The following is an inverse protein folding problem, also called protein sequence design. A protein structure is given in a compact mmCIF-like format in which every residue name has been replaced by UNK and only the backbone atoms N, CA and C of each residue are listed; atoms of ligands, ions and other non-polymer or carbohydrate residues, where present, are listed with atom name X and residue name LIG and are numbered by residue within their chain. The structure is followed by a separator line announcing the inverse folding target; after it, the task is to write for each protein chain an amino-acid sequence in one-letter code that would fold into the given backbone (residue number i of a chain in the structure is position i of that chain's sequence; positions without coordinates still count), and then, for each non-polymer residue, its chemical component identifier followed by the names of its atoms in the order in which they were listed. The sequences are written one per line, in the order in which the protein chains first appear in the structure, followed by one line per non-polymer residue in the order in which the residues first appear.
data_IF_325276423124
#
_entry.id   IF_325276423124
#
_cell.length_a   1.000
_cell.length_b   1.000
_cell.length_c   1.000
_cell.angle_alpha   90.00
_cell.angle_beta   90.00
_cell.angle_gamma   90.00
#
_symmetry.space_group_name_H-M   'P 1'
#
loop_
_entity.id
_entity.type
_entity.pdbx_description
1 polymer ?
#
# COMPACT_ATOMS: atom_id res chain seq x y z
N UNK A 1 10.46 52.03 11.62
CA UNK A 1 10.42 50.39 12.30
C UNK A 1 9.39 50.01 13.64
N UNK A 2 8.27 49.36 13.45
CA UNK A 2 7.76 49.20 14.91
C UNK A 2 8.45 48.90 15.99
N UNK A 3 9.02 49.24 17.19
CA UNK A 3 10.06 48.59 18.38
C UNK A 3 8.97 47.54 18.66
N UNK A 4 9.52 46.69 19.15
CA UNK A 4 8.75 45.36 19.77
C UNK A 4 9.79 44.79 21.47
N UNK A 5 8.75 45.11 22.19
CA UNK A 5 9.28 44.61 23.44
C UNK A 5 8.32 43.52 24.27
N UNK A 6 8.76 42.37 24.41
CA UNK A 6 7.98 41.66 25.12
C UNK A 6 9.09 40.46 26.02
N UNK A 7 8.04 40.13 27.08
CA UNK A 7 8.67 39.23 28.52
C UNK A 7 7.58 37.87 27.97
N UNK A 8 8.44 36.91 28.39
CA UNK A 8 7.00 35.75 28.46
C UNK A 8 7.73 34.92 29.79
N UNK A 9 7.62 34.70 30.84
CA UNK A 9 8.13 33.99 32.18
C UNK A 9 6.26 33.56 32.45
N UNK A 10 6.94 31.60 32.21
CA UNK A 10 6.66 30.86 32.53
C UNK A 10 7.46 30.02 33.98
N UNK A 11 6.79 29.67 34.91
CA UNK A 11 7.40 29.20 35.97
C UNK A 11 7.13 27.63 35.71
N UNK A 12 7.82 26.59 36.16
CA UNK A 12 7.37 24.67 35.55
C UNK A 12 5.80 25.11 36.15
N UNK A 13 4.89 24.59 34.81
CA UNK A 13 3.39 24.87 34.48
C UNK A 13 3.05 23.13 33.91
N UNK A 14 2.11 22.50 34.55
CA UNK A 14 1.59 22.04 33.98
C UNK A 14 0.71 22.26 32.13
N UNK A 15 1.21 20.91 31.57
CA UNK A 15 0.81 20.91 30.29
C UNK A 15 -0.43 20.56 29.90
N UNK A 16 -1.32 19.93 30.91
CA UNK A 16 -2.72 19.48 30.82
C UNK A 16 -3.62 20.73 30.07
N UNK A 17 -3.37 21.86 30.00
CA UNK A 17 -4.19 22.51 29.18
C UNK A 17 -4.27 22.57 27.70
N UNK A 18 -3.13 21.85 27.34
CA UNK A 18 -2.85 21.79 26.03
C UNK A 18 -4.06 21.49 25.03
N UNK A 19 -4.62 20.15 25.22
CA UNK A 19 -5.40 19.62 24.61
C UNK A 19 -6.93 20.71 24.49
N UNK A 20 -7.16 21.45 24.85
CA UNK A 20 -7.50 23.22 24.72
C UNK A 20 -7.49 23.69 23.64
N UNK A 21 -6.03 23.67 22.92
CA UNK A 21 -5.18 24.70 21.96
C UNK A 21 -5.51 23.80 20.74
N UNK A 22 -4.69 22.49 21.21
CA UNK A 22 -4.52 21.58 19.87
C UNK A 22 -5.72 20.74 19.72
N UNK A 23 -6.22 20.47 18.67
CA UNK A 23 -7.20 19.06 18.47
C UNK A 23 -7.22 18.30 18.62
N UNK A 24 -5.86 18.10 17.60
CA UNK A 24 -4.93 16.64 17.72
C UNK A 24 -4.44 15.87 18.59
N UNK A 25 -4.67 16.58 19.81
CA UNK A 25 -4.14 16.13 21.48
C UNK A 25 -5.14 15.72 21.98
N UNK A 26 -5.18 14.70 22.83
CA UNK A 26 -5.91 14.12 23.21
C UNK A 26 -6.11 14.56 24.78
N UNK A 27 -4.79 14.20 25.35
CA UNK A 27 -4.30 13.95 26.16
C UNK A 27 -2.38 14.36 26.56
N UNK A 28 -2.03 15.22 27.42
CA UNK A 28 -0.86 15.08 27.66
C UNK A 28 -0.37 15.43 29.18
N UNK A 29 0.69 14.43 29.93
CA UNK A 29 1.06 14.59 31.17
C UNK A 29 2.84 15.52 31.31
N UNK A 30 2.86 16.53 31.60
CA UNK A 30 4.22 16.79 31.35
C UNK A 30 3.98 18.70 32.02
N UNK A 31 5.20 18.85 32.11
CA UNK A 31 5.71 20.25 32.75
C UNK A 31 6.59 21.00 31.35
N UNK A 32 6.32 22.16 31.65
CA UNK A 32 7.21 23.41 30.58
C UNK A 32 7.27 24.06 31.48
N UNK A 33 9.33 24.89 31.35
CA UNK A 33 9.11 26.23 32.21
C UNK A 33 9.66 27.17 30.74
N UNK A 34 9.11 28.49 30.44
CA UNK A 34 9.61 29.26 29.42
C UNK A 34 10.02 30.68 30.25
N UNK A 35 11.12 30.74 29.92
CA UNK A 35 11.77 31.77 30.05
C UNK A 35 12.62 32.63 28.74
N UNK A 36 12.02 33.81 28.59
CA UNK A 36 11.82 34.12 26.78
C UNK A 36 11.21 35.58 26.77
N UNK A 37 12.62 36.69 26.82
CA UNK A 37 12.88 38.03 25.90
C UNK A 37 12.74 37.93 24.49
N UNK A 38 12.03 39.18 23.93
CA UNK A 38 11.76 39.09 22.76
C UNK A 38 12.16 41.02 22.78
N UNK A 39 13.00 41.86 21.96
CA UNK A 39 13.78 42.87 21.96
C UNK A 39 13.71 43.08 20.20
N UNK A 40 14.10 44.32 19.86
CA UNK A 40 14.34 44.84 18.64
C UNK A 40 13.10 45.68 18.06
N UNK A 41 12.83 45.38 16.53
CA UNK A 41 11.74 45.22 15.73
C UNK A 41 11.03 44.48 15.19
N UNK A 42 9.93 44.59 14.80
CA UNK A 42 8.73 43.60 13.75
C UNK A 42 9.64 42.62 13.30
N UNK A 43 10.30 43.37 12.60
CA UNK A 43 11.57 42.97 11.16
C UNK A 43 12.42 42.24 11.14
N UNK A 44 13.09 42.50 12.76
CA UNK A 44 14.76 42.16 13.18
C UNK A 44 14.25 41.80 14.72
N UNK A 45 13.28 40.49 15.44
CA UNK A 45 13.36 40.56 16.62
C UNK A 45 14.61 40.12 16.92
N UNK A 46 15.33 40.50 18.11
CA UNK A 46 16.61 39.58 18.98
C UNK A 46 15.72 38.97 20.20
N UNK A 47 15.87 37.52 20.46
CA UNK A 47 15.64 36.50 21.32
C UNK A 47 16.56 36.06 22.72
N UNK A 48 16.11 36.46 23.71
CA UNK A 48 17.35 35.92 25.11
C UNK A 48 16.47 35.05 25.62
N UNK A 49 16.64 33.68 25.62
CA UNK A 49 15.94 33.19 27.30
C UNK A 49 15.75 31.55 26.57
N UNK A 50 15.31 30.64 26.76
CA UNK A 50 15.17 29.24 27.42
C UNK A 50 13.73 28.35 27.64
N UNK A 51 13.58 27.60 27.18
CA UNK A 51 12.36 26.37 26.95
C UNK A 51 12.68 25.21 27.21
N UNK A 52 12.19 24.87 28.11
CA UNK A 52 12.75 23.76 29.31
C UNK A 52 10.52 22.75 28.79
N UNK A 53 11.17 21.55 28.70
CA UNK A 53 9.88 21.10 28.77
C UNK A 53 10.21 19.41 29.34
N UNK A 54 9.27 18.69 29.92
CA UNK A 54 9.00 17.03 30.18
C UNK A 54 7.81 16.96 30.15
N UNK A 55 7.79 15.53 28.99
CA UNK A 55 6.27 15.00 29.03
C UNK A 55 6.57 13.85 29.63
N UNK A 56 5.89 13.03 30.04
CA UNK A 56 6.08 11.87 30.27
C UNK A 56 5.16 10.88 29.30
N UNK A 57 4.13 11.70 28.82
CA UNK A 57 3.09 10.87 27.80
C UNK A 57 2.47 12.07 27.47
N UNK A 58 1.98 11.74 25.95
CA UNK A 58 1.13 12.78 25.28
C UNK A 58 0.22 11.72 24.00
N UNK A 59 -0.75 11.80 23.91
CA UNK A 59 -2.10 10.68 23.54
C UNK A 59 -2.70 11.69 22.46
N UNK A 60 -3.16 10.97 20.83
CA UNK A 60 -3.44 11.74 20.08
C UNK A 60 -4.79 11.10 19.57
N UNK A 61 -5.73 11.91 19.16
CA UNK A 61 -6.80 11.81 18.06
C UNK A 61 -6.91 10.17 17.01
N UNK A 62 -5.69 10.87 16.87
CA UNK A 62 -5.85 9.91 15.19
C UNK A 62 -4.92 8.87 15.21
N UNK A 63 -5.53 7.29 14.83
CA UNK A 63 -5.74 5.82 14.94
C UNK A 63 -4.16 6.02 14.30
N UNK A 64 -3.84 6.87 13.60
CA UNK A 64 -2.34 6.88 12.62
C UNK A 64 -1.15 6.99 13.55
N UNK A 65 -1.63 7.48 14.79
CA UNK A 65 -0.33 8.25 15.43
C UNK A 65 -0.39 7.69 16.89
N UNK A 66 1.09 6.81 17.01
CA UNK A 66 1.47 6.14 18.53
C UNK A 66 1.31 7.07 19.49
N UNK A 67 1.04 6.89 20.39
CA UNK A 67 1.35 7.67 22.14
C UNK A 67 2.77 7.77 21.86
N UNK A 68 2.99 8.90 22.27
CA UNK A 68 4.37 9.61 22.38
C UNK A 68 4.66 9.91 24.27
N UNK A 69 5.93 9.44 24.35
CA UNK A 69 6.36 8.99 25.81
C UNK A 69 7.83 9.69 26.17
N UNK A 70 8.28 10.18 27.07
CA UNK A 70 9.45 10.54 27.46
C UNK A 70 9.87 11.74 26.76
N UNK A 71 9.03 12.64 25.97
CA UNK A 71 9.62 13.80 25.25
C UNK A 71 10.46 14.55 26.63
N UNK A 72 11.50 15.12 25.62
CA UNK A 72 11.89 16.07 26.89
C UNK A 72 12.73 17.44 25.44
N UNK A 73 12.63 18.55 25.44
CA UNK A 73 12.21 19.26 25.17
C UNK A 73 13.61 20.62 26.14
N UNK A 74 14.13 21.07 25.36
CA UNK A 74 15.60 22.13 25.96
C UNK A 74 15.65 23.13 24.92
N UNK A 75 15.34 24.14 24.67
CA UNK A 75 15.69 24.95 23.60
C UNK A 75 16.44 26.54 24.26
N UNK A 76 17.21 27.10 23.86
CA UNK A 76 18.08 28.72 24.02
C UNK A 76 17.90 28.93 23.06
N UNK A 77 17.23 30.32 22.99
CA UNK A 77 17.05 31.56 21.96
C UNK A 77 18.69 32.30 22.69
N UNK A 78 19.46 32.61 21.37
CA UNK A 78 20.31 33.93 21.87
C UNK A 78 20.71 34.77 20.26
N UNK A 79 20.37 35.73 20.75
CA UNK A 79 20.29 36.77 19.36
C UNK A 79 19.41 36.35 18.68
N UNK A 80 19.37 35.77 17.11
CA UNK A 80 18.57 35.79 16.36
C UNK A 80 18.00 34.37 16.22
N UNK A 81 18.65 33.44 16.94
CA UNK A 81 18.93 32.34 16.74
C UNK A 81 18.56 31.08 18.18
N UNK A 82 17.82 30.07 17.29
CA UNK A 82 17.12 29.43 18.55
C UNK A 82 18.14 27.59 18.44
N UNK A 83 18.63 27.12 19.71
CA UNK A 83 19.04 26.40 19.48
C UNK A 83 18.46 24.98 19.90
N UNK A 84 18.47 23.73 19.53
CA UNK A 84 17.70 22.54 19.97
C UNK A 84 18.90 21.94 20.78
N UNK A 85 18.70 22.53 22.20
CA UNK A 85 20.18 21.78 23.41
C UNK A 85 19.89 20.09 22.82
N UNK A 86 18.52 19.72 23.51
CA UNK A 86 18.07 18.52 23.71
C UNK A 86 16.86 18.14 23.04
N UNK A 87 16.22 17.64 21.98
CA UNK A 87 15.02 17.56 22.04
C UNK A 87 14.93 15.65 21.55
N UNK A 88 14.31 15.28 22.35
CA UNK A 88 13.84 13.59 22.31
C UNK A 88 13.17 13.20 22.63
N UNK A 89 12.29 12.47 21.93
CA UNK A 89 10.91 11.67 22.72
C UNK A 89 11.26 9.94 21.77
N UNK A 90 10.36 9.28 22.98
CA UNK A 90 9.85 7.89 22.68
C UNK A 90 8.57 7.61 22.11
N UNK A 91 8.81 6.81 20.63
CA UNK A 91 7.78 6.65 19.97
C UNK A 91 7.98 5.41 19.64
N UNK A 92 6.60 4.92 20.58
CA UNK A 92 6.31 3.45 20.32
C UNK A 92 7.03 2.22 20.62
N UNK A 93 8.06 2.53 21.35
CA UNK A 93 9.22 1.92 22.00
C UNK A 93 10.52 2.10 21.06
N UNK A 94 10.70 2.98 19.77
CA UNK A 94 11.49 3.89 19.01
C UNK A 94 12.27 5.25 19.71
N UNK A 95 13.77 5.57 19.82
CA UNK A 95 14.10 7.15 20.69
C UNK A 95 14.18 7.64 18.99
N UNK A 96 13.45 8.89 19.55
CA UNK A 96 13.94 9.94 17.96
C UNK A 96 14.43 11.14 18.81
N UNK A 97 15.65 11.64 18.78
CA UNK A 97 16.21 12.58 18.80
C UNK A 97 16.79 13.91 17.76
N UNK A 98 16.48 15.18 17.80
CA UNK A 98 16.47 16.37 17.14
C UNK A 98 18.00 17.30 17.82
N UNK A 99 18.59 17.68 17.17
CA UNK A 99 19.89 18.68 17.61
C UNK A 99 19.99 19.70 16.15
N UNK A 100 20.77 20.50 16.79
CA UNK A 100 20.76 21.42 15.73
C UNK A 100 20.18 23.21 16.01
N UNK A 101 19.60 23.56 15.04
CA UNK A 101 19.06 25.08 15.33
C UNK A 101 18.31 25.55 13.95
N UNK A 102 17.85 26.81 14.50
CA UNK A 102 16.97 27.88 13.30
C UNK A 102 17.20 29.35 13.16
N UNK A 103 17.63 29.87 12.34
CA UNK A 103 18.43 31.37 12.17
C UNK A 103 16.58 31.69 12.34
N UNK A 104 16.50 32.35 12.70
CA UNK A 104 15.59 33.56 12.74
C UNK A 104 15.58 35.09 12.20
N UNK A 105 16.96 35.30 11.66
CA UNK A 105 16.60 36.43 10.79
C UNK A 105 15.97 36.88 9.89
N UNK A 106 15.24 36.16 8.94
CA UNK A 106 14.55 36.40 8.56
C UNK A 106 12.77 35.51 8.97
N UNK A 107 12.29 35.84 10.06
CA UNK A 107 11.19 35.25 10.49
C UNK A 107 10.07 34.69 9.51
N UNK A 108 9.91 35.68 8.46
CA UNK A 108 9.01 34.67 7.67
C UNK A 108 9.08 33.39 6.74
N UNK A 109 11.09 33.46 6.81
CA UNK A 109 11.48 31.80 5.94
C UNK A 109 12.78 31.72 6.86
N UNK A 110 12.74 31.13 8.19
CA UNK A 110 13.41 31.08 9.13
C UNK A 110 14.69 29.51 8.13
N UNK A 111 15.93 29.66 8.68
CA UNK A 111 16.56 28.88 8.06
C UNK A 111 16.97 28.28 8.68
N UNK A 112 16.72 26.68 8.41
CA UNK A 112 17.06 25.48 9.30
C UNK A 112 18.75 24.84 9.50
N UNK A 113 18.91 24.35 10.32
CA UNK A 113 20.29 23.32 10.27
C UNK A 113 20.01 22.25 11.67
N UNK A 114 19.37 21.56 11.13
CA UNK A 114 18.71 19.96 12.34
C UNK A 114 19.65 18.68 11.40
N UNK A 115 19.43 17.92 12.73
CA UNK A 115 19.70 16.55 12.56
C UNK A 115 18.96 15.84 13.28
N UNK A 116 18.55 14.68 12.59
CA UNK A 116 18.02 13.83 13.68
C UNK A 116 18.02 12.75 13.16
N UNK A 117 18.77 12.00 14.53
CA UNK A 117 18.83 10.11 14.70
C UNK A 117 17.69 9.92 15.47
N UNK A 118 17.27 8.68 15.00
CA UNK A 118 15.67 7.61 15.44
C UNK A 118 16.45 6.44 15.53
N UNK A 119 16.08 5.28 16.33
CA UNK A 119 16.63 3.87 16.52
C UNK A 119 15.46 3.33 16.64
N UNK A 120 15.09 2.47 15.89
CA UNK A 120 13.83 1.92 15.52
C UNK A 120 12.57 2.30 16.18
N UNK A 121 12.55 3.64 15.56
CA UNK A 121 11.32 4.66 15.55
C UNK A 121 9.92 3.90 14.58
N UNK A 122 8.82 3.28 15.08
CA UNK A 122 7.62 3.49 13.99
C UNK A 122 7.48 4.22 13.01
N UNK A 123 7.74 3.78 11.47
CA UNK A 123 7.11 4.58 10.63
C UNK A 123 5.95 4.79 10.49
N UNK A 124 5.24 3.19 10.27
CA UNK A 124 3.96 3.03 9.81
C UNK A 124 3.71 1.67 10.85
N UNK A 125 2.44 1.69 11.41
CA UNK A 125 1.45 0.39 11.50
C UNK A 125 -0.02 0.28 11.07
N UNK A 126 -0.19 -0.54 10.85
CA UNK A 126 -2.11 -1.00 10.39
C UNK A 126 -1.49 -2.33 10.17
N UNK A 127 -3.10 -3.05 9.81
CA UNK A 127 -3.40 -4.03 9.95
C UNK A 127 -2.45 -5.50 9.35
N UNK A 128 -1.89 -4.76 8.06
CA UNK A 128 -1.19 -4.91 7.01
C UNK A 128 0.25 -4.89 7.12
N UNK A 129 0.87 -3.72 7.33
CA UNK A 129 2.00 -3.34 7.44
C UNK A 129 2.78 -2.95 8.98
N UNK A 130 3.80 -3.14 9.20
CA UNK A 130 4.20 -2.69 10.63
C UNK A 130 5.74 -2.65 10.16
N UNK A 131 6.11 -1.08 9.95
CA UNK A 131 7.72 -1.11 9.96
C UNK A 131 8.20 0.10 10.78
N UNK A 132 9.55 -0.41 10.90
CA UNK A 132 10.34 0.18 11.67
C UNK A 132 11.63 0.83 11.17
N UNK A 133 12.35 1.96 11.58
CA UNK A 133 13.61 2.08 10.93
C UNK A 133 14.86 2.82 12.05
N UNK A 134 15.62 2.79 11.62
CA UNK A 134 17.12 3.64 12.03
C UNK A 134 16.87 4.74 10.93
N UNK A 135 17.22 6.23 11.46
CA UNK A 135 17.37 7.00 10.52
C UNK A 135 18.89 7.90 11.04
N UNK A 136 19.23 8.96 9.88
CA UNK A 136 20.38 9.87 10.17
C UNK A 136 19.99 11.08 9.12
N UNK A 137 19.02 12.00 9.07
CA UNK A 137 18.58 12.68 8.65
C UNK A 137 19.31 14.27 8.97
N UNK A 138 19.35 15.09 7.63
CA UNK A 138 19.62 16.31 7.95
C UNK A 138 19.04 17.27 7.15
N UNK A 139 18.16 18.35 7.94
CA UNK A 139 17.59 18.90 7.30
C UNK A 139 17.86 20.39 7.14
N UNK A 140 18.02 21.12 6.17
CA UNK A 140 18.50 22.57 5.94
C UNK A 140 18.44 23.01 5.11
N UNK A 141 18.51 24.56 4.76
CA UNK A 141 18.06 25.75 4.42
C UNK A 141 16.81 26.03 4.49
N UNK A 142 16.00 27.06 3.58
CA UNK A 142 15.13 28.21 4.62
C UNK A 142 13.70 27.17 4.45
N UNK A 143 12.59 27.21 5.17
CA UNK A 143 12.00 26.92 5.78
C UNK A 143 10.84 26.66 4.63
N UNK A 144 10.90 27.20 3.98
CA UNK A 144 10.11 27.15 2.33
C UNK A 144 10.82 26.11 1.29
N UNK A 145 11.99 26.13 1.43
CA UNK A 145 12.38 25.15 0.42
C UNK A 145 13.70 24.16 1.12
N UNK A 146 13.42 23.30 2.42
CA UNK A 146 14.45 23.17 2.91
C UNK A 146 15.12 21.56 1.94
N UNK A 147 16.61 21.52 1.96
CA UNK A 147 17.03 20.04 2.06
C UNK A 147 16.94 19.20 3.01
N UNK A 148 16.33 17.65 2.81
CA UNK A 148 16.30 16.58 3.87
C UNK A 148 17.21 15.64 2.80
N UNK A 149 18.42 15.05 3.61
CA UNK A 149 19.04 14.12 3.30
C UNK A 149 19.27 13.45 4.23
N UNK A 150 20.00 11.86 3.79
CA UNK A 150 20.74 11.26 4.67
C UNK A 150 20.19 9.87 4.40
N UNK A 151 20.34 8.84 5.59
CA UNK A 151 20.07 7.68 5.37
C UNK A 151 18.62 6.96 6.83
N UNK A 152 17.73 6.03 5.68
CA UNK A 152 17.08 5.19 6.80
C UNK A 152 17.05 3.98 6.35
N UNK A 153 17.45 3.43 7.91
CA UNK A 153 17.61 1.78 7.13
C UNK A 153 16.34 1.18 7.91
N UNK A 154 15.70 0.25 7.40
CA UNK A 154 14.72 -0.11 7.67
C UNK A 154 15.23 -1.61 8.40
N UNK A 155 14.15 -1.73 9.54
CA UNK A 155 14.36 -2.89 10.74
C UNK A 155 13.34 -3.29 11.15
N UNK A 156 13.11 -4.42 11.74
CA UNK A 156 12.23 -5.24 11.98
C UNK A 156 10.75 -4.95 11.14
N UNK A 157 11.11 -5.00 9.80
CA UNK A 157 10.11 -4.77 8.77
C UNK A 157 9.02 -6.09 8.87
N UNK A 158 7.61 -6.08 8.88
CA UNK A 158 6.59 -7.30 8.59
C UNK A 158 5.64 -6.48 7.55
N UNK A 159 5.16 -6.78 6.94
CA UNK A 159 3.84 -7.07 5.85
C UNK A 159 3.25 -8.62 6.25
N UNK A 160 1.81 -8.34 6.46
CA UNK A 160 1.18 -9.03 7.23
C UNK A 160 -0.42 -8.63 5.44
N UNK A 161 -0.29 -9.91 4.84
CA UNK A 161 -1.70 -9.91 4.01
C UNK A 161 -1.95 -10.69 3.83
N UNK A 162 -3.35 -10.83 4.65
CA UNK A 162 -4.09 -12.37 4.11
C UNK A 162 -4.60 -12.58 3.01
N UNK A 163 -4.75 -13.50 2.49
CA UNK A 163 -5.42 -13.58 0.53
C UNK A 163 -6.40 -14.82 1.54
N UNK A 164 -7.63 -14.17 1.16
CA UNK A 164 -8.89 -15.19 1.82
C UNK A 164 -9.22 -15.69 -0.03
N UNK A 165 -8.64 -16.71 -0.14
CA UNK A 165 -9.15 -17.59 -1.12
C UNK A 165 -10.71 -18.31 -0.37
N UNK A 166 -11.91 -17.22 -1.00
CA UNK A 166 -12.93 -17.73 0.23
C UNK A 166 -13.10 -18.80 0.56
N UNK A 167 -14.15 -19.12 1.64
CA UNK A 167 -14.62 -20.61 2.17
C UNK A 167 -15.48 -20.82 0.92
N UNK A 168 -16.28 -22.23 0.97
CA UNK A 168 -16.39 -22.92 -0.21
C UNK A 168 -18.17 -22.49 0.41
N UNK A 169 -18.81 -21.72 0.35
CA UNK A 169 -20.15 -21.58 0.98
C UNK A 169 -21.45 -21.25 -0.06
N UNK A 170 -22.14 -21.44 0.09
CA UNK A 170 -23.39 -21.25 -1.12
C UNK A 170 -23.19 -19.90 -1.60
N UNK A 171 -23.57 -19.55 -2.25
CA UNK A 171 -24.24 -18.08 -3.15
C UNK A 171 -25.27 -16.83 -2.18
N UNK A 172 -25.75 -17.57 -1.14
CA UNK A 172 -26.42 -16.67 0.03
C UNK A 172 -25.53 -16.19 1.32
N UNK A 173 -24.32 -16.43 1.16
CA UNK A 173 -23.38 -16.62 2.92
C UNK A 173 -21.97 -14.98 2.41
N UNK A 174 -22.04 -14.85 1.23
CA UNK A 174 -20.78 -13.99 1.63
C UNK A 174 -20.73 -13.17 2.47
N UNK A 175 -19.47 -13.06 3.38
CA UNK A 175 -19.26 -11.73 4.03
C UNK A 175 -19.34 -9.91 3.49
N UNK A 176 -19.73 -9.26 3.95
CA UNK A 176 -19.31 -7.82 3.11
C UNK A 176 -17.74 -8.06 2.96
N UNK A 177 -17.56 -7.59 1.35
CA UNK A 177 -16.01 -6.98 1.52
C UNK A 177 -15.61 -6.20 2.26
N UNK A 178 -14.01 -6.63 2.66
CA UNK A 178 -13.45 -5.90 3.07
C UNK A 178 -13.60 -4.43 3.45
N UNK A 179 -13.36 -3.33 3.95
CA UNK A 179 -13.56 -1.91 4.23
C UNK A 179 -12.03 -1.63 3.06
N UNK A 180 -12.78 -1.32 1.82
CA UNK A 180 -11.28 -0.63 0.82
C UNK A 180 -10.79 0.39 1.60
N UNK A 181 -9.47 -0.01 2.25
CA UNK A 181 -8.49 0.34 3.03
C UNK A 181 -8.18 1.74 1.87
N UNK A 182 -8.37 2.88 2.27
CA UNK A 182 -8.18 4.20 1.74
C UNK A 182 -6.95 4.38 1.55
N UNK A 183 -5.92 3.57 0.90
CA UNK A 183 -4.55 3.82 0.65
C UNK A 183 -4.76 4.41 -0.79
N UNK A 184 -4.25 5.75 -1.03
CA UNK A 184 -4.47 6.81 -1.90
C UNK A 184 -4.23 5.84 -3.57
N UNK A 185 -5.36 6.38 -4.38
CA UNK A 185 -5.39 5.45 -5.53
C UNK A 185 -3.94 5.45 -5.90
N UNK A 186 -3.95 3.81 -6.38
CA UNK A 186 -2.55 3.38 -6.58
C UNK A 186 -2.41 3.79 -7.73
N UNK A 187 -0.83 3.96 -7.74
CA UNK A 187 0.16 5.19 -8.91
C UNK A 187 0.33 6.76 -8.58
N UNK A 188 -1.37 6.81 -7.56
CA UNK A 188 -0.52 8.50 -7.30
C UNK A 188 0.86 8.95 -6.44
N UNK A 189 1.57 9.79 -6.60
CA UNK A 189 2.47 10.34 -6.00
C UNK A 189 1.77 11.01 -4.96
N UNK A 190 2.61 10.92 -3.74
CA UNK A 190 1.91 11.46 -1.73
C UNK A 190 2.22 12.74 -2.46
N UNK A 191 1.34 13.80 -2.27
CA UNK A 191 1.67 15.09 -1.98
C UNK A 191 1.54 15.94 -0.87
N UNK A 192 2.71 16.18 -0.70
CA UNK A 192 2.73 16.28 0.62
C UNK A 192 2.38 18.12 1.02
N UNK A 193 1.76 18.55 2.17
CA UNK A 193 1.41 19.82 2.81
C UNK A 193 2.31 20.96 2.14
N UNK A 194 1.99 21.95 2.48
CA UNK A 194 2.96 23.22 2.27
C UNK A 194 3.37 23.12 3.67
N UNK A 195 4.45 23.84 4.27
CA UNK A 195 5.69 23.64 3.00
C UNK A 195 6.48 22.74 2.41
N UNK A 196 6.12 21.55 2.70
CA UNK A 196 6.79 20.39 2.67
C UNK A 196 7.24 20.01 1.26
N UNK A 197 6.32 20.77 0.52
CA UNK A 197 5.52 20.81 -0.94
C UNK A 197 6.70 20.95 -1.74
N UNK A 198 7.53 21.98 -0.92
CA UNK A 198 8.72 22.82 -2.09
C UNK A 198 10.13 22.23 -1.33
N UNK A 199 9.99 21.23 -0.66
CA UNK A 199 11.56 20.50 0.28
C UNK A 199 11.88 19.74 -1.14
N UNK A 200 13.27 19.30 -0.82
CA UNK A 200 13.88 18.50 -1.43
C UNK A 200 14.24 17.73 -0.71
N UNK A 201 14.38 16.27 -1.52
CA UNK A 201 14.54 14.94 -0.81
C UNK A 201 16.36 14.74 -1.54
N UNK A 202 17.01 14.06 -0.58
CA UNK A 202 18.18 13.01 -1.08
C UNK A 202 18.31 11.80 -0.01
N UNK A 203 17.29 10.87 -0.12
CA UNK A 203 17.50 10.13 1.36
C UNK A 203 17.44 8.74 0.79
N UNK A 204 18.80 8.14 1.26
CA UNK A 204 18.89 6.56 1.34
C UNK A 204 18.14 5.78 1.69
N UNK A 205 17.24 4.70 1.53
CA UNK A 205 16.30 3.90 2.29
C UNK A 205 16.77 2.63 1.81
N UNK A 206 17.56 2.01 2.93
CA UNK A 206 17.92 0.49 2.88
C UNK A 206 17.23 -0.66 3.49
N UNK A 207 16.96 -1.90 3.78
CA UNK A 207 17.23 -3.13 4.19
C UNK A 207 18.28 -3.08 5.25
N UNK A 208 18.17 -2.89 6.48
CA UNK A 208 19.39 -3.05 7.83
C UNK A 208 18.90 -5.16 8.09
N UNK A 209 17.61 -5.48 8.50
CA UNK A 209 17.15 -6.18 7.95
C UNK A 209 16.08 -6.61 7.14
N UNK A 210 16.03 -7.97 6.57
CA UNK A 210 14.95 -8.37 5.58
C UNK A 210 13.54 -8.09 6.35
N UNK A 211 12.74 -7.74 5.55
CA UNK A 211 10.90 -7.04 5.43
C UNK A 211 10.35 -8.08 5.24
N UNK A 212 9.96 -9.00 6.73
CA UNK A 212 9.35 -10.25 6.74
C UNK A 212 8.00 -10.22 5.75
N UNK A 213 7.68 -10.99 4.75
CA UNK A 213 6.43 -10.89 4.16
C UNK A 213 5.72 -12.75 5.28
N UNK A 214 4.64 -12.17 5.95
CA UNK A 214 3.82 -13.49 6.64
C UNK A 214 2.75 -13.47 6.33
N UNK A 215 2.16 -13.96 5.18
CA UNK A 215 1.00 -14.05 4.70
C UNK A 215 0.45 -15.45 4.91
N UNK A 216 -0.78 -15.75 4.88
CA UNK A 216 -1.62 -17.17 5.03
C UNK A 216 -1.04 -17.92 3.67
N UNK A 217 -1.10 -17.22 2.42
CA UNK A 217 -0.57 -17.38 1.15
C UNK A 217 0.18 -17.20 0.24
N UNK A 218 1.70 -16.29 1.01
CA UNK A 218 3.05 -15.77 0.42
C UNK A 218 3.78 -15.54 1.78
N UNK A 219 4.95 -15.91 1.88
CA UNK A 219 5.88 -15.55 2.91
C UNK A 219 7.45 -15.55 2.13
N UNK A 220 7.89 -15.02 2.77
CA UNK A 220 9.42 -14.35 2.34
C UNK A 220 9.56 -13.30 3.00
N UNK A 221 10.73 -12.83 2.42
CA UNK A 221 11.90 -11.90 2.74
C UNK A 221 11.95 -10.68 1.33
N UNK A 222 11.71 -9.32 2.00
CA UNK A 222 12.07 -8.40 0.69
C UNK A 222 13.10 -7.35 1.29
N UNK A 223 13.99 -7.39 0.62
CA UNK A 223 14.86 -6.61 0.68
C UNK A 223 15.43 -5.31 0.03
N UNK A 224 15.45 -3.68 0.35
CA UNK A 224 15.08 -2.98 -0.25
C UNK A 224 16.31 -1.68 -0.36
N UNK A 225 16.86 -1.55 -1.46
CA UNK A 225 17.50 -0.51 -1.89
C UNK A 225 17.51 0.38 -2.92
N UNK A 226 16.77 1.54 -2.19
CA UNK A 226 16.00 2.64 -2.68
C UNK A 226 16.67 3.82 -2.36
N UNK A 227 16.58 4.86 -3.55
CA UNK A 227 16.48 6.50 -3.08
C UNK A 227 15.64 7.19 -3.58
N UNK A 228 15.16 7.92 -2.48
CA UNK A 228 13.63 9.11 -2.63
C UNK A 228 14.63 10.68 -2.87
N UNK A 229 14.58 10.76 -4.04
CA UNK A 229 15.13 12.12 -4.64
C UNK A 229 14.00 13.26 -5.21
N UNK A 230 13.94 14.07 -5.44
CA UNK A 230 13.04 15.34 -6.42
C UNK A 230 12.44 15.99 -5.23
N UNK A 231 11.56 16.83 -5.35
CA UNK A 231 10.58 17.69 -4.45
C UNK A 231 9.57 17.15 -3.66
N UNK A 232 8.38 17.92 -2.71
CA UNK A 232 7.15 17.12 -2.16
C UNK A 232 6.42 17.10 -2.85
N UNK A 233 6.47 17.79 -3.79
CA UNK A 233 5.41 18.05 -5.32
C UNK A 233 5.62 17.15 -6.29
N UNK A 234 6.63 16.45 -6.22
CA UNK A 234 7.18 15.77 -7.63
C UNK A 234 8.38 14.43 -6.95
N UNK A 235 8.17 13.48 -5.67
CA UNK A 235 8.79 13.03 -5.37
C UNK A 235 9.02 11.80 -6.11
N UNK A 236 10.67 11.74 -6.48
CA UNK A 236 11.53 10.39 -7.06
C UNK A 236 11.89 9.46 -6.66
N UNK A 237 11.48 8.19 -6.98
CA UNK A 237 11.93 7.01 -5.67
C UNK A 237 12.19 6.32 -7.13
N UNK A 238 14.00 5.75 -6.92
CA UNK A 238 14.49 4.87 -7.48
C UNK A 238 15.19 3.72 -6.90
N UNK A 239 16.12 2.49 -7.61
CA UNK A 239 16.39 1.31 -7.28
C UNK A 239 15.47 0.17 -7.20
N UNK A 240 15.95 -0.91 -5.93
CA UNK A 240 15.07 -2.25 -6.10
C UNK A 240 14.61 -2.84 -5.01
N UNK A 241 14.24 -3.57 -4.84
CA UNK A 241 13.60 -4.65 -4.08
C UNK A 241 13.61 -5.97 -4.48
N UNK A 242 14.48 -6.78 -3.90
CA UNK A 242 14.65 -7.88 -4.19
C UNK A 242 13.80 -9.10 -3.38
N UNK A 243 13.32 -10.14 -3.57
CA UNK A 243 12.80 -10.91 -3.00
C UNK A 243 13.54 -12.23 -2.58
N UNK A 244 13.57 -12.81 -1.37
CA UNK A 244 14.23 -13.57 -1.00
C UNK A 244 13.51 -14.84 -0.22
N UNK A 245 13.73 -15.98 -0.55
CA UNK A 245 13.62 -17.25 0.20
C UNK A 245 12.13 -16.93 0.11
N UNK A 246 10.94 -16.45 -1.15
CA UNK A 246 9.73 -16.15 -1.18
C UNK A 246 8.85 -17.76 -2.33
N UNK A 247 8.19 -18.26 -1.59
CA UNK A 247 6.62 -18.97 -1.45
C UNK A 247 5.62 -18.62 -1.80
N UNK A 248 4.43 -18.91 -2.47
CA UNK A 248 3.31 -18.63 -2.79
C UNK A 248 2.75 -19.58 -2.67
N UNK A 249 1.89 -19.92 -1.65
CA UNK A 249 0.85 -21.10 -1.64
C UNK A 249 -0.50 -20.90 -2.45
N UNK A 250 -0.94 -22.25 -3.46
CA UNK A 250 -1.92 -22.14 -3.89
C UNK A 250 -2.38 -23.09 -3.46
N UNK A 251 -3.86 -23.23 -3.78
CA UNK A 251 -4.66 -24.37 -3.48
C UNK A 251 -4.11 -25.14 -3.26
N UNK A 252 -3.38 -25.78 -4.50
CA UNK A 252 -3.09 -27.50 -4.57
C UNK A 252 -1.93 -27.53 -4.74
N UNK A 253 -1.11 -26.59 -4.93
CA UNK A 253 0.31 -26.22 -5.47
C UNK A 253 1.08 -25.41 -4.73
N UNK A 254 3.21 -25.32 -5.11
CA UNK A 254 3.10 -24.30 -3.85
C UNK A 254 4.13 -23.72 -5.41
N UNK A 255 4.15 -22.45 -5.26
CA UNK A 255 4.88 -21.93 -6.32
C UNK A 255 6.57 -21.25 -5.46
N UNK A 256 7.59 -21.88 -5.73
CA UNK A 256 8.44 -20.91 -5.15
C UNK A 256 9.13 -19.98 -6.17
N UNK A 257 9.42 -19.05 -5.21
CA UNK A 257 10.00 -17.87 -5.90
C UNK A 257 11.80 -17.58 -6.28
N UNK A 258 11.95 -18.23 -7.43
CA UNK A 258 13.77 -18.55 -7.88
C UNK A 258 14.33 -17.30 -7.74
N UNK A 259 13.35 -15.86 -8.23
CA UNK A 259 13.94 -15.07 -8.69
C UNK A 259 13.13 -14.01 -8.84
N UNK A 260 13.27 -12.38 -7.83
CA UNK A 260 12.24 -11.46 -7.83
C UNK A 260 13.22 -10.55 -7.52
N UNK A 261 12.60 -9.35 -8.41
CA UNK A 261 13.15 -8.17 -8.44
C UNK A 261 11.96 -7.19 -8.86
N UNK A 262 12.04 -5.69 -8.12
CA UNK A 262 11.27 -4.67 -8.55
C UNK A 262 12.27 -3.59 -8.25
N UNK A 263 12.06 -2.84 -9.82
CA UNK A 263 12.80 -2.25 -9.89
C UNK A 263 11.97 -0.72 -10.31
N UNK A 264 12.53 0.52 -9.18
CA UNK A 264 11.81 1.38 -9.54
C UNK A 264 12.89 2.53 -10.05
N UNK A 265 12.17 3.42 -10.98
CA UNK A 265 12.50 4.64 -11.98
C UNK A 265 11.95 5.71 -11.85
N UNK A 266 12.74 6.73 -12.74
CA UNK A 266 12.46 8.04 -12.53
C UNK A 266 11.05 8.34 -13.21
N UNK A 267 11.12 7.57 -14.74
CA UNK A 267 9.90 7.90 -15.39
C UNK A 267 8.38 7.56 -14.21
N UNK A 268 8.19 6.29 -13.85
CA UNK A 268 7.44 5.41 -12.80
C UNK A 268 7.52 5.04 -11.70
N UNK A 269 7.71 6.37 -10.36
CA UNK A 269 8.17 6.58 -8.85
C UNK A 269 7.48 5.82 -7.98
N UNK A 270 6.07 5.39 -8.55
CA UNK A 270 5.35 4.87 -7.92
C UNK A 270 4.47 3.50 -8.67
N UNK A 271 5.26 2.67 -9.49
CA UNK A 271 4.58 1.74 -10.31
C UNK A 271 5.93 0.94 -11.31
N UNK A 272 6.68 0.34 -10.26
CA UNK A 272 7.93 -0.29 -10.65
C UNK A 272 7.73 -1.45 -11.49
N UNK A 273 8.90 -1.70 -12.74
CA UNK A 273 9.22 -2.82 -13.08
C UNK A 273 9.26 -4.35 -11.87
N UNK A 274 8.46 -5.20 -12.34
CA UNK A 274 8.32 -6.45 -11.46
C UNK A 274 9.63 -7.35 -12.99
N UNK A 275 10.11 -8.00 -12.53
CA UNK A 275 10.74 -9.26 -13.34
C UNK A 275 10.68 -10.33 -11.67
N UNK A 276 9.58 -11.01 -11.87
CA UNK A 276 9.82 -12.31 -11.16
C UNK A 276 9.35 -14.06 -11.86
N UNK A 277 10.03 -14.67 -11.31
CA UNK A 277 10.21 -16.10 -11.80
C UNK A 277 9.52 -16.70 -10.80
N UNK A 278 8.95 -17.61 -11.14
CA UNK A 278 8.58 -18.92 -10.04
C UNK A 278 8.09 -20.55 -10.34
N UNK A 279 8.61 -21.24 -9.93
CA UNK A 279 8.40 -22.70 -10.12
C UNK A 279 8.00 -23.66 -9.11
N UNK A 280 7.26 -24.65 -9.57
CA UNK A 280 6.13 -25.40 -9.02
C UNK A 280 6.25 -26.50 -9.65
N UNK A 281 6.28 -27.64 -8.90
CA UNK A 281 5.93 -29.69 -9.38
C UNK A 281 4.85 -29.59 -9.23
N UNK A 282 3.88 -29.43 -9.87
CA UNK A 282 1.96 -30.23 -9.68
C UNK A 282 1.41 -31.40 -11.12
N UNK A 283 1.17 -32.14 -10.65
CA UNK A 283 0.31 -33.20 -11.35
C UNK A 283 1.69 -34.06 -12.32
N UNK A 284 2.54 -34.13 -11.70
CA UNK A 284 3.90 -34.63 -12.13
C UNK A 284 5.04 -33.84 -13.37
N UNK A 285 4.58 -32.07 -13.38
CA UNK A 285 5.13 -31.54 -14.30
C UNK A 285 6.16 -30.42 -13.67
N UNK A 286 7.02 -29.58 -14.40
CA UNK A 286 7.89 -28.50 -13.65
C UNK A 286 6.78 -27.86 -14.33
N UNK A 287 6.06 -26.85 -13.56
CA UNK A 287 5.79 -25.52 -13.90
C UNK A 287 6.46 -24.25 -13.42
N UNK A 288 6.62 -23.33 -14.61
CA UNK A 288 7.15 -22.06 -14.54
C UNK A 288 6.67 -21.27 -14.86
N UNK A 289 6.50 -20.25 -13.96
CA UNK A 289 5.80 -18.64 -13.79
C UNK A 289 6.61 -17.70 -14.20
N UNK A 290 6.47 -16.44 -14.94
CA UNK A 290 6.96 -15.44 -14.93
C UNK A 290 6.08 -14.27 -15.12
N UNK A 291 6.12 -13.27 -14.10
CA UNK A 291 5.56 -12.19 -14.27
C UNK A 291 6.28 -11.31 -14.50
N UNK A 292 6.41 -10.30 -15.68
CA UNK A 292 6.71 -9.07 -15.99
C UNK A 292 6.00 -7.96 -16.53
N UNK A 293 6.82 -6.82 -16.15
CA UNK A 293 6.10 -5.47 -16.43
C UNK A 293 5.52 -4.52 -15.56
N UNK A 294 4.76 -3.57 -15.23
CA UNK A 294 4.54 -2.67 -14.59
C UNK A 294 3.83 -3.64 -13.27
N UNK A 295 4.03 -2.52 -12.11
CA UNK A 295 2.75 -3.32 -10.78
C UNK A 295 1.80 -3.00 -11.10
N UNK A 296 1.17 -1.94 -12.01
CA UNK A 296 0.07 -1.39 -12.37
C UNK A 296 -0.54 -2.29 -13.25
N UNK A 297 0.20 -3.33 -14.32
CA UNK A 297 -0.14 -3.42 -15.58
C UNK A 297 0.82 -4.95 -15.63
N UNK A 298 0.75 -5.86 -14.89
CA UNK A 298 1.84 -7.02 -14.83
C UNK A 298 1.32 -8.20 -16.04
N UNK A 299 2.14 -8.53 -16.75
CA UNK A 299 2.06 -9.69 -17.71
C UNK A 299 2.32 -11.00 -16.90
N UNK A 300 1.29 -11.79 -17.22
CA UNK A 300 1.88 -13.08 -16.60
C UNK A 300 2.06 -14.10 -17.63
N UNK A 301 2.70 -14.88 -17.76
CA UNK A 301 3.51 -16.25 -18.98
C UNK A 301 3.31 -17.37 -17.83
N UNK A 302 2.69 -18.50 -18.54
CA UNK A 302 2.88 -19.49 -17.82
C UNK A 302 3.52 -20.69 -18.74
N UNK A 303 4.87 -21.60 -18.43
CA UNK A 303 5.06 -22.58 -19.21
C UNK A 303 5.60 -23.77 -18.46
N UNK A 304 5.46 -25.08 -19.14
CA UNK A 304 5.48 -26.31 -17.81
C UNK A 304 6.37 -27.44 -19.19
N UNK A 305 6.88 -28.46 -18.03
CA UNK A 305 7.73 -29.31 -18.80
C UNK A 305 6.85 -30.82 -18.20
N UNK A 306 6.39 -31.61 -18.99
CA UNK A 306 6.53 -31.36 -20.49
C UNK A 306 5.37 -30.27 -20.76
N UNK A 307 5.44 -29.97 -22.46
CA UNK A 307 4.76 -29.08 -22.69
C UNK A 307 2.92 -28.89 -22.68
N UNK A 308 2.17 -27.58 -21.97
CA UNK A 308 0.85 -27.96 -21.94
C UNK A 308 0.20 -26.51 -22.31
N UNK A 309 -1.12 -26.60 -23.26
CA UNK A 309 -1.43 -24.58 -23.38
C UNK A 309 -1.51 -23.96 -21.99
N UNK A 310 -1.42 -22.79 -21.97
CA UNK A 310 -1.43 -22.13 -20.68
C UNK A 310 -2.61 -22.12 -20.25
N UNK A 311 -3.03 -21.87 -20.47
CA UNK A 311 -4.74 -22.24 -20.03
C UNK A 311 -4.86 -23.66 -19.04
N UNK A 312 -4.62 -24.61 -19.48
CA UNK A 312 -4.10 -26.03 -18.60
C UNK A 312 -3.25 -25.72 -17.45
N UNK A 313 -2.29 -25.21 -18.05
CA UNK A 313 -1.25 -24.69 -17.15
C UNK A 313 -1.70 -23.93 -15.97
N UNK A 314 -2.59 -23.19 -15.79
CA UNK A 314 -3.36 -21.98 -15.23
C UNK A 314 -4.54 -22.99 -14.30
N UNK A 315 -5.15 -24.32 -14.63
CA UNK A 315 -5.58 -24.72 -14.13
C UNK A 315 -5.47 -25.66 -13.12
N UNK A 316 -3.86 -26.42 -13.85
CA UNK A 316 -3.46 -27.73 -12.86
C UNK A 316 -2.47 -26.79 -11.81
N UNK A 317 -2.38 -25.32 -11.79
CA UNK A 317 -2.15 -24.89 -10.64
C UNK A 317 -2.85 -24.00 -9.57
N UNK A 318 -4.36 -24.14 -10.13
CA UNK A 318 -5.18 -23.60 -9.28
C UNK A 318 -6.12 -24.94 -9.02
N UNK A 319 -6.48 -25.82 -9.36
CA UNK A 319 -7.18 -27.06 -9.18
C UNK A 319 -6.13 -28.46 -8.95
N UNK A 320 -4.64 -28.22 -9.27
CA UNK A 320 -3.68 -29.30 -8.89
C UNK A 320 -4.55 -30.79 -9.80
N UNK A 321 -4.96 -30.19 -11.06
CA UNK A 321 -5.21 -31.47 -12.26
C UNK A 321 -5.56 -30.73 -12.98
N UNK A 322 -5.38 -31.35 -14.27
CA UNK A 322 -5.60 -30.74 -16.06
C UNK A 322 -7.06 -30.67 -15.91
N UNK A 323 -7.26 -30.05 -16.86
CA UNK A 323 -9.30 -30.24 -17.13
C UNK A 323 -9.34 -31.04 -18.02
N UNK A 324 -8.27 -31.65 -18.99
CA UNK A 324 -8.01 -32.94 -19.39
C UNK A 324 -8.25 -33.90 -18.76
N UNK A 325 -7.64 -34.28 -17.41
CA UNK A 325 -7.86 -35.50 -15.65
C UNK A 325 -9.73 -35.02 -15.82
N UNK A 326 -9.96 -34.02 -15.36
CA UNK A 326 -11.31 -33.90 -14.93
C UNK A 326 -12.34 -34.64 -15.68
N UNK A 327 -11.99 -34.31 -16.83
CA UNK A 327 -12.94 -34.54 -18.20
C UNK A 327 -12.73 -36.01 -18.23
N UNK A 328 -11.80 -36.51 -18.38
CA UNK A 328 -11.65 -38.36 -18.01
C UNK A 328 -12.52 -39.02 -16.81
N UNK A 329 -12.22 -38.19 -15.76
CA UNK A 329 -12.30 -39.04 -14.67
C UNK A 329 -13.66 -38.66 -13.65
N UNK A 330 -14.71 -37.81 -14.02
CA UNK A 330 -16.30 -37.96 -13.41
C UNK A 330 -17.07 -37.77 -14.29
N UNK A 331 -18.07 -37.69 -13.41
CA UNK A 331 -19.49 -37.95 -13.98
C UNK A 331 -20.15 -36.54 -14.12
N UNK A 332 -21.01 -36.22 -15.26
CA UNK A 332 -21.23 -35.36 -16.52
C UNK A 332 -21.62 -33.81 -15.39
N UNK A 333 -22.42 -34.47 -14.29
CA UNK A 333 -22.27 -33.19 -13.10
C UNK A 333 -21.13 -32.80 -12.69
N UNK A 334 -19.83 -33.32 -11.70
CA UNK A 334 -19.14 -33.55 -11.33
C UNK A 334 -17.75 -32.47 -11.75
N UNK A 335 -18.10 -32.13 -13.55
CA UNK A 335 -17.18 -32.09 -14.08
C UNK A 335 -17.63 -30.71 -14.70
N UNK A 336 -19.04 -30.08 -14.78
CA UNK A 336 -19.22 -28.88 -14.72
C UNK A 336 -19.23 -28.00 -13.60
N UNK A 337 -19.75 -28.65 -12.05
CA UNK A 337 -19.32 -28.02 -11.19
C UNK A 337 -17.42 -27.26 -11.18
N UNK A 338 -17.02 -28.29 -10.99
CA UNK A 338 -15.30 -28.11 -11.38
C UNK A 338 -15.16 -26.92 -12.42
N UNK A 339 -15.70 -27.30 -13.68
CA UNK A 339 -15.16 -26.01 -14.59
C UNK A 339 -15.39 -24.58 -13.67
N UNK A 340 -17.01 -24.34 -13.38
CA UNK A 340 -17.61 -23.55 -12.52
C UNK A 340 -16.40 -22.74 -11.24
N UNK A 341 -16.17 -23.94 -10.77
CA UNK A 341 -15.00 -23.55 -9.92
C UNK A 341 -13.51 -22.85 -10.27
N UNK A 342 -12.99 -23.26 -11.18
CA UNK A 342 -11.58 -23.23 -12.16
C UNK A 342 -11.90 -22.05 -12.47
N UNK A 343 -13.04 -21.12 -13.51
CA UNK A 343 -13.27 -20.39 -14.40
C UNK A 343 -13.54 -18.95 -12.67
N UNK A 344 -13.93 -19.30 -11.96
CA UNK A 344 -14.28 -18.46 -11.22
C UNK A 344 -12.98 -18.38 -10.09
N UNK A 345 -11.74 -19.32 -9.44
CA UNK A 345 -10.72 -19.13 -9.39
C UNK A 345 -9.87 -18.26 -10.52
N UNK A 346 -9.39 -18.53 -11.46
CA UNK A 346 -9.04 -18.32 -12.63
C UNK A 346 -9.33 -16.68 -12.41
N UNK A 347 -10.66 -15.90 -12.55
CA UNK A 347 -10.68 -14.68 -12.53
C UNK A 347 -10.91 -13.72 -11.35
N UNK A 348 -10.53 -14.44 -10.16
CA UNK A 348 -9.97 -13.75 -8.94
C UNK A 348 -8.78 -14.04 -8.75
N UNK A 349 -7.54 -15.01 -9.33
CA UNK A 349 -6.30 -14.69 -9.13
C UNK A 349 -5.73 -13.85 -10.16
N UNK A 350 -6.51 -14.21 -11.34
CA UNK A 350 -5.32 -13.37 -12.71
C UNK A 350 -5.82 -11.80 -13.22
N UNK A 351 -7.20 -11.26 -12.90
CA UNK A 351 -7.48 -10.57 -13.54
C UNK A 351 -7.50 -9.45 -12.61
N UNK A 352 -7.34 -7.85 -13.52
CA UNK A 352 -6.92 -7.00 -13.02
C UNK A 352 -7.97 -6.65 -12.44
N UNK A 353 -7.67 -5.78 -10.63
CA UNK A 353 -8.88 -5.14 -10.57
C UNK A 353 -9.04 -3.88 -11.57
N UNK A 354 -10.08 -4.20 -12.14
CA UNK A 354 -10.80 -2.64 -12.82
C UNK A 354 -10.94 -2.07 -11.46
N UNK A 355 -10.45 -0.61 -11.54
CA UNK A 355 -10.64 0.56 -10.85
C UNK A 355 -12.29 0.29 -10.84
N UNK A 356 -13.05 0.93 -10.17
CA UNK A 356 -14.51 1.08 -9.66
C UNK A 356 -14.43 2.16 -10.68
N UNK A 357 -15.05 2.52 -12.03
CA UNK A 357 -15.95 3.17 -12.64
C UNK A 357 -16.98 2.59 -12.39
N UNK A 358 -18.38 3.78 -11.95
CA UNK A 358 -19.63 3.56 -11.20
C UNK A 358 -20.42 3.61 -12.24
N UNK A 359 -21.11 2.98 -12.52
CA UNK A 359 -22.32 2.72 -13.71
C UNK A 359 -21.61 2.53 -14.79
N UNK A 360 -22.01 1.16 -14.83
CA UNK A 360 -21.99 0.36 -16.85
C UNK A 360 -22.53 -0.54 -16.00
N UNK A 361 -24.37 -0.75 -16.24
CA UNK A 361 -24.86 -1.81 -16.21
C UNK A 361 -24.49 -3.37 -17.00
N UNK A 362 -23.91 -4.50 -16.76
CA UNK A 362 -23.34 -5.33 -17.74
C UNK A 362 -24.34 -5.94 -18.61
N UNK A 363 -23.55 -6.07 -19.50
CA UNK A 363 -23.49 -6.69 -20.97
C UNK A 363 -24.76 -7.39 -21.18
N UNK A 364 -25.73 -6.97 -21.87
CA UNK A 364 -27.47 -7.92 -21.95
C UNK A 364 -26.69 -8.51 -22.91
N UNK A 365 -25.48 -9.30 -22.91
CA UNK A 365 -25.04 -10.18 -24.38
C UNK A 365 -25.09 -11.74 -23.34
N UNK A 366 -25.53 -12.44 -23.13
CA UNK A 366 -25.18 -13.86 -22.03
C UNK A 366 -25.43 -15.10 -23.55
N UNK A 367 -24.44 -15.92 -23.33
CA UNK A 367 -23.96 -17.04 -24.08
C UNK A 367 -24.47 -18.34 -23.72
N UNK A 368 -25.18 -19.48 -24.00
CA UNK A 368 -25.64 -20.68 -23.50
C UNK A 368 -24.88 -21.65 -24.15
N UNK A 369 -24.14 -21.89 -23.34
CA UNK A 369 -23.45 -23.84 -24.46
C UNK A 369 -24.37 -24.84 -24.04
N UNK A 370 -25.49 -25.45 -24.70
CA UNK A 370 -25.77 -26.76 -24.95
C UNK A 370 -24.93 -27.51 -25.37
N UNK A 371 -23.54 -28.59 -25.00
CA UNK A 371 -22.94 -29.17 -25.69
C UNK A 371 -23.18 -30.35 -25.19
N UNK A 372 -24.29 -31.71 -24.45
CA UNK A 372 -24.44 -32.68 -24.12
C UNK A 372 -25.84 -32.53 -23.86
N UNK A 373 -26.24 -34.18 -24.46
CA UNK A 373 -27.44 -34.51 -24.67
C UNK A 373 -27.97 -35.57 -25.75
N UNK A 374 -28.80 -36.18 -25.84
CA UNK A 374 -29.21 -37.43 -26.72
C UNK A 374 -29.51 -36.83 -27.44
N UNK A 375 -29.77 -35.84 -27.65
CA UNK A 375 -30.66 -35.33 -29.27
C UNK A 375 -30.00 -34.00 -29.93
N UNK A 376 -29.28 -34.49 -31.06
CA UNK A 376 -28.26 -33.79 -31.71
C UNK A 376 -28.80 -32.39 -32.12
N UNK A 377 -30.25 -31.89 -31.90
CA UNK A 377 -31.12 -30.99 -32.67
C UNK A 377 -30.96 -30.04 -31.78
N UNK A 378 -30.59 -30.01 -30.22
CA UNK A 378 -30.83 -29.76 -28.78
C UNK A 378 -29.36 -28.97 -28.85
N UNK A 379 -28.15 -29.61 -29.28
CA UNK A 379 -26.45 -29.53 -29.24
C UNK A 379 -26.58 -28.35 -29.63
N UNK A 380 -25.49 -27.53 -29.54
CA UNK A 380 -25.15 -26.12 -30.09
C UNK A 380 -24.93 -24.97 -29.42
N UNK A 381 -24.81 -23.87 -29.59
CA UNK A 381 -24.48 -22.58 -28.93
C UNK A 381 -25.90 -21.68 -28.88
N UNK A 382 -26.34 -21.01 -28.32
CA UNK A 382 -27.46 -19.78 -27.91
C UNK A 382 -27.18 -18.41 -27.30
N UNK A 383 -27.03 -17.77 -28.58
CA UNK A 383 -26.70 -16.15 -27.61
C UNK A 383 -27.98 -15.31 -27.45
N UNK A 384 -28.03 -15.09 -25.99
CA UNK A 384 -29.60 -14.38 -25.58
C UNK A 384 -29.18 -12.52 -25.46
N UNK A 385 -29.56 -12.22 -26.11
CA UNK A 385 -29.90 -10.40 -26.08
C UNK A 385 -30.69 -10.01 -25.28
N UNK A 386 -30.70 -9.34 -24.64
CA UNK A 386 -31.61 -8.80 -23.72
C UNK A 386 -32.05 -7.16 -23.64
N UNK A 387 -33.20 -7.06 -25.47
CA UNK A 387 -33.70 -5.46 -25.05
C UNK A 387 -33.78 -4.87 -24.55
N UNK A 388 -34.52 -5.22 -23.25
CA UNK A 388 -35.14 -4.58 -22.00
C UNK A 388 -35.75 -5.42 -21.05
N UNK A 389 -36.41 -5.43 -20.13
CA UNK A 389 -36.86 -6.46 -19.25
C UNK A 389 -38.16 -7.66 -19.53
N UNK A 390 -38.61 -7.21 -20.64
CA UNK A 390 -40.02 -7.70 -21.28
C UNK A 390 -39.24 -8.23 -22.70
N UNK A 391 -38.74 -8.23 -23.64
CA UNK A 391 -38.07 -8.52 -24.78
C UNK A 391 -36.50 -9.06 -24.72
N UNK A 392 -36.92 -10.20 -25.47
CA UNK A 392 -34.79 -10.87 -25.61
C UNK A 392 -35.17 -11.76 -26.78
N UNK A 393 -33.66 -11.46 -27.69
CA UNK A 393 -33.78 -12.03 -28.81
C UNK A 393 -32.90 -13.15 -28.45
N UNK A 394 -32.74 -14.27 -29.38
CA UNK A 394 -32.30 -15.61 -28.71
C UNK A 394 -31.93 -15.96 -30.61
N UNK A 395 -30.68 -16.02 -30.48
CA UNK A 395 -30.10 -16.62 -31.62
C UNK A 395 -29.24 -17.78 -31.24
N UNK A 396 -29.89 -19.36 -31.93
CA UNK A 396 -29.11 -20.13 -31.48
C UNK A 396 -28.22 -20.95 -33.00
N UNK A 397 -27.76 -21.65 -32.89
CA UNK A 397 -26.69 -22.42 -33.94
C UNK A 397 -26.61 -23.77 -33.20
N UNK A 398 -27.43 -24.99 -34.11
CA UNK A 398 -26.95 -26.28 -33.50
C UNK A 398 -26.08 -27.09 -34.14
N UNK A 399 -25.58 -27.94 -33.57
CA UNK A 399 -24.42 -28.87 -34.50
C UNK A 399 -24.51 -28.96 -35.79
N UNK A 400 -25.52 -29.43 -36.25
CA UNK A 400 -25.92 -29.88 -37.18
C UNK A 400 -25.80 -28.80 -38.34
N UNK A 401 -25.66 -27.02 -38.21
CA UNK A 401 -25.01 -26.29 -38.65
C UNK A 401 -26.71 -25.26 -38.27
N UNK A 402 -27.53 -25.57 -38.06
CA UNK A 402 -28.93 -24.74 -38.45
C UNK A 402 -28.69 -23.50 -37.07
N UNK A 403 -29.25 -22.54 -37.89
CA UNK A 403 -29.96 -21.16 -37.32
C UNK A 403 -30.97 -20.73 -36.87
N UNK A 404 -31.29 -20.41 -36.17
CA UNK A 404 -32.42 -19.84 -35.63
C UNK A 404 -32.74 -19.11 -34.54
N UNK A 405 -33.21 -17.62 -35.02
CA UNK A 405 -33.74 -16.51 -34.15
C UNK A 405 -34.89 -16.47 -33.79
N UNK A 406 -34.98 -15.90 -32.56
CA UNK A 406 -36.53 -15.96 -31.92
C UNK A 406 -36.16 -14.69 -30.93
N UNK A 407 -37.68 -13.88 -31.14
CA UNK A 407 -37.93 -12.87 -29.89
C UNK A 407 -39.16 -13.08 -29.14
N UNK A 408 -38.41 -13.05 -28.50
CA UNK A 408 -39.64 -13.71 -26.48
C UNK A 408 -40.06 -12.27 -26.38
N UNK A 409 -41.14 -12.37 -25.97
CA UNK A 409 -41.92 -11.51 -24.93
C UNK A 409 -42.40 -12.30 -23.52
N UNK A 410 -41.95 -11.35 -22.29
CA UNK A 410 -41.73 -12.10 -21.29
C UNK A 410 -42.78 -11.27 -20.90
N UNK A 411 -44.81 -12.46 -20.61
CA UNK A 411 -45.39 -11.80 -19.70
C UNK A 411 -45.15 -12.62 -18.18
N UNK A 412 -44.75 -11.69 -17.57
CA UNK A 412 -45.20 -12.14 -15.36
C UNK A 412 -46.48 -11.63 -15.24
N UNK A 413 -47.12 -12.40 -14.86
CA UNK A 413 -48.68 -12.59 -13.96
C UNK A 413 -47.86 -12.71 -12.27
N UNK A 414 -48.70 -11.47 -11.48
CA UNK A 414 -48.91 -11.13 -10.24
C UNK A 414 -49.29 -11.87 -9.40
#
# INVERSE_FOLDING_TARGET
PLPLRAEVRLPESSLAFLPTWVPALSAVKGTAAVDVKVTGTVGKPVFAGSVQGQVAEADFDSPSLPSVKDVRLRLRADGSRVILDDVSVLLAGGRLRINGGVDLEQPKDPKLDLRLSAEEVLLVRDETISMRANAAITCRGPLSQAEVAGTVDLVRGRVFKEIEFLPLSLPNQLPPPPPSTQIGKAGAAPSLPAPLDKWRFNVTIRSRDPIRLMGNVARGNGVVDLRLTGSGTAPVLVGNVRLEEMWVKLPFSRLNITQGVLSFDAAHPFDPQIDVTGESLTGGRQVTVVVQGRALDPKVRLTSSPPLPEGEIATLLATGVTTSDLTQNSDEAAGRAAFILIQQAYRKLFKKRAVDTADDEPPRLSFEFSLFGNDASRRGVSAVYELNPKWRIIGRVAEAGTFRGMLYYLIRFR
#
